data_IF_178608446390
#
_entry.id   IF_178608446390
#
_cell.length_a   1.000
_cell.length_b   1.000
_cell.length_c   1.000
_cell.angle_alpha   90.00
_cell.angle_beta   90.00
_cell.angle_gamma   90.00
#
_symmetry.space_group_name_H-M   'P 1'
#
loop_
_entity.id
_entity.type
_entity.pdbx_description
1 polymer ?
#
# COMPACT_ATOMS: atom_id res chain seq x y z
N UNK A 1 -23.52 -13.12 17.82
CA UNK A 1 -22.76 -14.03 17.94
C UNK A 1 -21.20 -13.12 18.26
N UNK A 2 -21.04 -13.17 19.64
CA UNK A 2 -19.21 -11.99 19.78
C UNK A 2 -18.12 -12.70 19.46
N UNK A 3 -16.96 -12.06 19.66
CA UNK A 3 -15.35 -12.50 19.53
C UNK A 3 -14.92 -11.41 20.21
N UNK A 4 -13.42 -12.49 20.62
CA UNK A 4 -12.58 -11.80 21.25
C UNK A 4 -11.75 -11.12 20.26
N UNK A 5 -11.56 -9.87 20.11
CA UNK A 5 -10.49 -8.77 19.42
C UNK A 5 -9.21 -9.54 20.75
N UNK A 6 -8.00 -10.18 20.72
CA UNK A 6 -6.61 -10.40 21.20
C UNK A 6 -5.65 -9.48 20.50
N UNK A 7 -4.98 -8.75 21.15
CA UNK A 7 -3.93 -8.16 20.75
C UNK A 7 -2.84 -8.21 21.74
N UNK A 8 -1.79 -8.98 20.90
CA UNK A 8 -0.30 -9.15 21.97
C UNK A 8 0.44 -7.81 22.43
N UNK A 9 0.72 -7.40 23.43
CA UNK A 9 1.08 -5.95 23.75
C UNK A 9 2.51 -6.19 24.19
N UNK A 10 2.61 -7.32 24.85
CA UNK A 10 3.99 -7.74 25.34
C UNK A 10 4.72 -8.60 24.80
N UNK A 11 5.82 -8.98 24.25
CA UNK A 11 6.48 -10.01 23.59
C UNK A 11 6.86 -11.15 24.92
N UNK A 12 6.96 -12.71 24.33
CA UNK A 12 6.82 -13.64 25.27
C UNK A 12 8.62 -13.69 25.24
N UNK A 13 9.40 -13.01 24.86
CA UNK A 13 10.76 -13.30 25.45
C UNK A 13 11.38 -13.72 26.55
N UNK A 14 12.04 -15.12 26.92
CA UNK A 14 12.33 -15.21 28.17
C UNK A 14 11.46 -15.85 29.03
N UNK A 15 9.76 -16.39 28.20
CA UNK A 15 9.06 -17.06 28.58
C UNK A 15 9.34 -18.46 28.70
N UNK A 16 8.68 -19.50 29.05
CA UNK A 16 8.86 -20.85 29.34
C UNK A 16 8.14 -21.31 27.82
N UNK A 17 8.42 -22.50 27.87
CA UNK A 17 7.77 -22.71 25.82
C UNK A 17 6.57 -23.00 25.93
N UNK A 18 5.95 -23.44 27.13
CA UNK A 18 4.86 -23.29 27.72
C UNK A 18 3.84 -22.72 27.25
N UNK A 19 3.85 -21.14 27.77
CA UNK A 19 3.46 -20.04 26.95
C UNK A 19 3.80 -19.56 25.76
N UNK A 20 4.87 -19.70 25.17
CA UNK A 20 4.71 -19.78 23.68
C UNK A 20 4.00 -20.43 22.86
N UNK A 21 3.58 -21.82 23.43
CA UNK A 21 3.06 -22.76 22.91
C UNK A 21 1.47 -22.58 22.91
N UNK A 22 1.17 -21.94 23.84
CA UNK A 22 -0.47 -21.07 23.96
C UNK A 22 -0.56 -20.11 22.66
N UNK A 23 0.62 -19.38 22.69
CA UNK A 23 0.32 -17.76 21.86
C UNK A 23 0.49 -18.50 20.61
N UNK A 24 1.11 -19.48 19.72
CA UNK A 24 1.19 -19.77 18.38
C UNK A 24 -0.09 -20.59 18.20
N UNK A 25 -0.90 -20.98 19.58
CA UNK A 25 -2.54 -21.98 19.48
C UNK A 25 -3.32 -20.80 18.68
N UNK A 26 -3.36 -19.67 19.54
CA UNK A 26 -3.78 -18.73 19.54
C UNK A 26 -3.79 -17.76 18.58
N UNK A 27 -2.56 -18.13 17.53
CA UNK A 27 -1.93 -17.23 16.09
C UNK A 27 -1.50 -16.15 16.38
N UNK A 28 -0.93 -15.88 17.45
CA UNK A 28 -0.06 -14.50 17.71
C UNK A 28 1.58 -15.00 17.89
N UNK A 29 2.09 -14.72 16.63
CA UNK A 29 3.54 -14.66 15.89
C UNK A 29 4.18 -13.55 16.67
N UNK A 30 3.53 -12.53 16.18
CA UNK A 30 4.22 -10.83 16.02
C UNK A 30 3.51 -9.94 17.62
N UNK A 31 4.46 -8.68 18.20
CA UNK A 31 3.66 -7.75 18.59
C UNK A 31 2.92 -7.08 17.86
N UNK A 32 2.33 -6.58 18.73
CA UNK A 32 1.03 -5.92 17.94
C UNK A 32 0.30 -6.78 16.87
N UNK A 33 0.27 -8.00 16.93
CA UNK A 33 -0.45 -8.64 16.04
C UNK A 33 -1.80 -9.06 16.55
N UNK A 34 -3.10 -8.74 16.08
CA UNK A 34 -4.24 -8.69 15.92
C UNK A 34 -5.43 -10.13 15.63
N UNK A 35 -5.78 -10.76 16.65
CA UNK A 35 -6.46 -12.35 16.35
C UNK A 35 -7.83 -12.29 16.45
N UNK A 36 -8.64 -12.18 16.13
CA UNK A 36 -10.25 -12.69 16.57
C UNK A 36 -10.93 -13.85 16.35
N UNK A 37 -10.96 -14.38 17.64
CA UNK A 37 -11.68 -15.94 17.92
C UNK A 37 -12.93 -15.69 18.47
N UNK A 38 -13.79 -16.81 18.18
CA UNK A 38 -15.53 -16.66 18.72
C UNK A 38 -15.33 -17.14 20.22
N UNK A 39 -16.34 -16.00 20.97
CA UNK A 39 -16.80 -16.21 21.94
C UNK A 39 -16.79 -17.86 23.09
N UNK A 40 -15.59 -18.45 23.09
CA UNK A 40 -15.47 -19.72 23.53
C UNK A 40 -14.80 -20.10 25.11
N UNK A 41 -15.53 -20.96 25.72
CA UNK A 41 -14.64 -21.27 26.79
C UNK A 41 -12.96 -21.67 26.93
N UNK A 42 -12.69 -22.49 25.86
CA UNK A 42 -11.59 -23.26 25.45
C UNK A 42 -10.50 -21.51 24.85
N UNK A 43 -10.91 -20.84 24.59
CA UNK A 43 -10.27 -19.60 24.11
C UNK A 43 -10.22 -18.98 25.54
N UNK A 44 -11.14 -18.41 26.11
CA UNK A 44 -11.26 -18.07 26.92
C UNK A 44 -10.38 -18.90 27.98
N UNK A 45 -10.17 -19.87 28.15
CA UNK A 45 -8.65 -20.54 29.04
C UNK A 45 -7.74 -20.68 28.82
N UNK A 46 -7.39 -20.27 27.24
CA UNK A 46 -6.61 -20.53 26.54
C UNK A 46 -6.11 -18.66 26.51
N UNK A 47 -6.65 -17.90 26.77
CA UNK A 47 -6.41 -16.18 27.63
C UNK A 47 -6.11 -16.46 28.90
N UNK A 48 -6.75 -17.08 29.83
CA UNK A 48 -6.29 -16.87 31.02
C UNK A 48 -5.00 -17.39 31.28
N UNK A 49 -4.22 -17.90 30.34
CA UNK A 49 -2.94 -18.45 30.82
C UNK A 49 -1.66 -17.63 30.62
N UNK A 50 -2.31 -16.28 29.42
CA UNK A 50 -1.80 -15.10 28.70
C UNK A 50 -1.94 -13.74 29.19
N UNK A 51 -2.72 -13.87 30.28
CA UNK A 51 -3.42 -12.63 30.49
C UNK A 51 -2.30 -11.38 30.42
N UNK A 52 -1.50 -11.60 30.93
CA UNK A 52 -0.17 -10.65 31.06
C UNK A 52 0.33 -9.74 30.17
N UNK A 53 0.20 -11.04 29.25
CA UNK A 53 0.52 -10.32 27.37
C UNK A 53 -0.52 -9.76 27.02
N UNK A 54 -1.18 -10.38 26.73
CA UNK A 54 -2.34 -9.63 25.53
C UNK A 54 -3.11 -8.64 26.14
N UNK A 55 -4.19 -7.85 25.57
CA UNK A 55 -5.12 -6.89 25.58
C UNK A 55 -6.58 -7.88 24.47
N UNK A 56 -7.42 -7.96 25.33
CA UNK A 56 -8.83 -8.51 25.04
C UNK A 56 -9.71 -7.72 24.69
N UNK A 57 -10.62 -7.50 24.07
CA UNK A 57 -12.04 -6.59 23.66
C UNK A 57 -12.95 -7.48 23.20
N UNK A 58 -14.36 -7.51 23.22
CA UNK A 58 -15.43 -7.95 22.88
C UNK A 58 -15.96 -7.03 21.50
N UNK A 59 -16.24 -7.51 20.45
CA UNK A 59 -16.72 -7.13 19.35
C UNK A 59 -18.06 -7.56 18.87
N UNK A 60 -18.61 -7.16 18.11
CA UNK A 60 -19.74 -7.88 17.71
C UNK A 60 -19.39 -8.71 16.08
N UNK A 61 -18.12 -8.69 15.17
CA UNK A 61 -17.83 -8.95 14.22
C UNK A 61 -16.35 -8.89 14.32
N UNK A 62 -15.81 -10.01 13.58
CA UNK A 62 -14.29 -10.09 13.04
C UNK A 62 -14.01 -9.70 12.29
N UNK A 63 -12.90 -8.48 12.06
CA UNK A 63 -11.98 -7.77 11.08
C UNK A 63 -11.57 -8.95 10.31
N UNK A 64 -11.33 -8.65 9.25
CA UNK A 64 -10.39 -9.60 8.12
C UNK A 64 -9.22 -8.66 8.18
N UNK A 65 -8.40 -9.08 7.43
CA UNK A 65 -6.55 -8.96 7.64
C UNK A 65 -6.87 -8.01 6.78
N UNK A 66 -7.28 -7.47 5.27
CA UNK A 66 -7.96 -6.53 4.63
C UNK A 66 -8.54 -5.49 5.37
N UNK A 67 -9.43 -5.62 5.59
CA UNK A 67 -10.43 -4.37 6.63
C UNK A 67 -9.47 -3.89 7.82
N UNK A 68 -8.70 -4.42 8.36
CA UNK A 68 -7.86 -4.05 9.18
C UNK A 68 -6.63 -2.94 8.82
N UNK A 69 -6.00 -3.83 7.07
CA UNK A 69 -5.15 -2.86 6.52
C UNK A 69 -5.80 -1.50 6.37
N UNK A 70 -6.66 -1.22 5.51
CA UNK A 70 -7.48 -0.61 5.31
C UNK A 70 -7.91 0.74 6.62
N UNK A 71 -8.35 -0.06 7.48
CA UNK A 71 -8.19 0.73 8.76
C UNK A 71 -6.94 1.76 9.42
N UNK A 72 -5.85 0.76 9.12
CA UNK A 72 -4.49 1.88 8.95
C UNK A 72 -3.94 2.68 8.17
N UNK A 73 -4.54 2.62 7.12
CA UNK A 73 -4.14 3.26 5.93
C UNK A 73 -4.80 4.54 5.93
N UNK A 74 -3.85 5.89 6.10
CA UNK A 74 -4.12 6.92 6.34
C UNK A 74 -4.42 7.63 5.14
N UNK A 75 -5.23 9.03 4.36
CA UNK A 75 -5.32 9.01 3.48
C UNK A 75 -4.35 9.82 2.80
N UNK A 76 -3.96 9.31 1.40
CA UNK A 76 -2.61 9.35 0.13
C UNK A 76 -2.45 10.82 0.51
N UNK A 77 -3.30 12.09 0.52
CA UNK A 77 -3.07 13.27 0.65
C UNK A 77 -2.55 13.67 -1.10
N UNK A 78 -2.67 13.19 -1.78
CA UNK A 78 -2.53 13.61 -3.42
C UNK A 78 -3.52 12.58 -3.94
N UNK A 79 -3.83 13.01 -5.41
CA UNK A 79 -4.17 12.53 -6.86
C UNK A 79 -3.49 12.53 -7.73
N UNK A 80 -4.14 11.01 -8.48
CA UNK A 80 -3.01 11.12 -10.25
C UNK A 80 -3.80 12.11 -11.18
N UNK A 81 -3.29 12.95 -11.81
CA UNK A 81 -3.90 13.79 -12.36
C UNK A 81 -4.43 12.95 -13.47
N UNK A 82 -2.90 12.81 -13.98
CA UNK A 82 -2.84 11.81 -15.46
C UNK A 82 -1.67 10.32 -15.04
N UNK A 83 -2.39 9.83 -15.76
CA UNK A 83 -1.02 8.45 -15.81
C UNK A 83 0.04 8.71 -16.73
N UNK A 84 1.22 8.14 -16.10
CA UNK A 84 2.17 8.55 -17.04
C UNK A 84 2.14 7.95 -18.71
N UNK A 85 1.88 7.09 -18.65
CA UNK A 85 1.40 6.46 -19.91
C UNK A 85 0.81 7.34 -21.13
N UNK A 86 0.10 8.27 -20.10
CA UNK A 86 -1.45 9.13 -21.30
C UNK A 86 -0.60 10.02 -21.07
N UNK A 87 0.38 10.72 -20.31
CA UNK A 87 1.02 11.87 -20.70
C UNK A 87 2.06 11.54 -21.59
N UNK A 88 2.91 10.27 -21.40
CA UNK A 88 3.98 9.98 -22.43
C UNK A 88 3.16 10.00 -24.12
N UNK A 89 1.83 9.10 -23.76
CA UNK A 89 1.40 9.38 -25.78
C UNK A 89 0.74 10.61 -26.48
N UNK A 90 0.67 11.73 -25.00
CA UNK A 90 0.30 13.21 -25.76
C UNK A 90 1.51 13.74 -26.08
N UNK A 91 2.43 13.58 -25.00
CA UNK A 91 3.91 13.76 -25.49
C UNK A 91 4.69 13.31 -26.68
N UNK A 92 4.31 12.01 -27.45
CA UNK A 92 4.89 11.57 -28.32
C UNK A 92 3.28 11.95 -29.69
N UNK A 93 2.42 12.26 -29.59
CA UNK A 93 1.45 12.75 -30.58
C UNK A 93 1.81 14.13 -30.89
N UNK A 94 1.98 14.98 -29.80
CA UNK A 94 2.43 16.53 -29.89
C UNK A 94 3.77 16.43 -30.97
N UNK A 95 4.64 15.68 -30.64
CA UNK A 95 6.22 15.87 -31.24
C UNK A 95 5.82 15.20 -32.81
N UNK A 96 5.14 14.05 -33.01
CA UNK A 96 4.21 13.65 -34.35
C UNK A 96 3.84 15.03 -35.02
N UNK A 97 2.93 15.76 -33.96
CA UNK A 97 2.57 17.15 -35.12
C UNK A 97 3.45 18.46 -35.15
N UNK A 98 4.74 18.43 -34.52
CA UNK A 98 5.80 19.29 -35.39
C UNK A 98 6.34 19.12 -36.13
N UNK A 99 6.37 17.90 -36.53
CA UNK A 99 6.24 17.71 -38.65
C UNK A 99 6.02 18.05 -39.52
N UNK A 100 4.80 18.17 -39.26
CA UNK A 100 3.79 19.12 -40.15
C UNK A 100 3.55 20.37 -40.70
N UNK A 101 4.00 21.46 -40.09
CA UNK A 101 3.80 23.05 -40.16
C UNK A 101 4.79 23.47 -40.38
N UNK A 102 5.99 22.70 -40.60
CA UNK A 102 6.83 23.89 -41.46
C UNK A 102 7.61 23.55 -42.65
N UNK A 103 6.16 23.42 -43.90
CA UNK A 103 6.46 23.28 -45.43
C UNK A 103 5.66 24.60 -46.22
N UNK A 104 6.46 25.47 -46.11
CA UNK A 104 6.28 27.01 -46.55
C UNK A 104 6.78 28.05 -46.37
N UNK A 105 8.35 28.29 -45.73
CA UNK A 105 8.63 29.31 -46.63
C UNK A 105 10.04 29.12 -46.22
N UNK A 106 10.64 29.18 -47.64
CA UNK A 106 11.62 28.71 -48.32
C UNK A 106 13.34 29.47 -47.09
N UNK A 107 13.91 28.46 -45.97
CA UNK A 107 15.56 29.01 -45.54
C UNK A 107 15.88 28.07 -45.37
N UNK A 108 16.57 26.97 -46.43
CA UNK A 108 17.49 25.98 -46.30
C UNK A 108 19.01 26.59 -45.64
N UNK A 109 19.28 25.97 -44.12
CA UNK A 109 20.25 25.38 -43.22
C UNK A 109 20.06 24.81 -42.56
N UNK A 110 21.03 23.15 -43.08
CA UNK A 110 20.90 22.18 -42.82
C UNK A 110 22.06 21.85 -41.70
N UNK A 111 21.77 20.80 -40.48
CA UNK A 111 22.79 20.19 -40.28
C UNK A 111 21.73 19.00 -39.50
N UNK A 112 21.82 17.81 -40.54
CA UNK A 112 21.48 16.36 -40.05
C UNK A 112 22.39 15.76 -39.69
N UNK A 113 21.92 15.42 -38.62
CA UNK A 113 22.70 14.08 -37.92
C UNK A 113 21.59 13.13 -37.13
N UNK A 114 21.57 12.67 -38.23
CA UNK A 114 20.83 10.98 -37.87
C UNK A 114 21.17 10.44 -36.55
N UNK A 115 20.97 9.99 -35.79
CA UNK A 115 20.66 9.02 -34.67
C UNK A 115 19.32 8.01 -34.66
N UNK A 116 19.77 7.33 -35.85
CA UNK A 116 18.95 6.30 -35.67
C UNK A 116 19.11 5.39 -34.38
N UNK A 117 18.57 5.47 -33.18
CA UNK A 117 18.69 4.77 -32.52
C UNK A 117 17.59 3.39 -32.27
N UNK A 118 17.56 2.77 -33.36
CA UNK A 118 16.82 1.44 -33.08
C UNK A 118 16.98 0.73 -32.35
N UNK A 119 15.65 -0.02 -31.62
CA UNK A 119 16.03 -1.08 -30.59
C UNK A 119 16.81 -0.77 -29.79
N UNK A 120 15.91 -0.29 -28.65
CA UNK A 120 16.56 -0.21 -27.12
C UNK A 120 14.87 -0.86 -26.37
N UNK A 121 15.04 -2.08 -26.04
CA UNK A 121 14.05 -2.69 -24.96
C UNK A 121 13.98 -1.77 -23.76
N UNK A 122 13.64 -0.66 -23.26
CA UNK A 122 13.45 -0.17 -22.06
C UNK A 122 12.48 -0.76 -21.26
N UNK A 123 12.84 -1.46 -20.68
CA UNK A 123 12.04 -2.47 -19.30
C UNK A 123 11.29 -1.53 -18.67
N UNK A 124 9.88 -1.73 -18.66
CA UNK A 124 9.27 -0.93 -18.04
C UNK A 124 9.49 -0.66 -16.62
N UNK A 125 10.64 0.25 -16.29
CA UNK A 125 10.53 0.59 -14.81
C UNK A 125 9.70 1.53 -14.10
N UNK A 126 8.62 1.06 -13.86
CA UNK A 126 7.11 2.24 -13.90
C UNK A 126 7.99 3.37 -12.74
N UNK A 127 8.31 4.42 -13.84
CA UNK A 127 8.10 5.64 -13.50
C UNK A 127 7.55 6.36 -12.46
N UNK A 128 7.78 6.98 -11.18
CA UNK A 128 6.40 7.19 -10.14
C UNK A 128 5.68 8.61 -11.03
N UNK A 129 4.68 8.33 -10.78
CA UNK A 129 3.56 9.22 -11.78
C UNK A 129 4.00 10.31 -10.73
N UNK A 130 4.06 11.99 -11.52
CA UNK A 130 4.14 12.83 -10.79
C UNK A 130 2.79 12.99 -9.24
N UNK A 131 3.66 13.48 -8.44
CA UNK A 131 3.19 13.50 -7.02
C UNK A 131 3.11 14.93 -6.61
N UNK A 132 1.80 15.67 -7.01
CA UNK A 132 1.04 17.19 -6.52
C UNK A 132 0.88 16.84 -5.27
N UNK A 133 0.87 17.56 -4.39
CA UNK A 133 0.27 17.82 -3.00
C UNK A 133 -1.26 18.52 -3.23
N UNK A 134 -2.39 17.96 -2.39
CA UNK A 134 -3.32 18.28 -2.40
C UNK A 134 -3.25 19.91 -2.65
N UNK A 135 -4.14 20.66 -3.40
CA UNK A 135 -4.80 22.25 -2.68
C UNK A 135 -5.37 21.89 -1.60
N UNK A 136 -5.28 22.94 -0.64
CA UNK A 136 -5.85 22.89 0.66
C UNK A 136 -7.42 23.76 0.45
N UNK A 137 -8.31 22.82 0.22
CA UNK A 137 -9.33 23.47 0.52
C UNK A 137 -9.52 23.67 1.97
N UNK A 138 -9.71 24.96 2.30
CA UNK A 138 -9.45 25.61 3.47
C UNK A 138 -10.79 25.26 4.46
N UNK A 139 -10.29 24.74 5.49
CA UNK A 139 -11.26 24.44 6.91
C UNK A 139 -12.22 25.84 7.01
N UNK A 140 -13.65 25.70 6.88
CA UNK A 140 -14.63 26.03 7.00
C UNK A 140 -15.21 25.41 8.58
#
# INVERSE_FOLDING_TARGET
>A
MTFFRITLIRSAIGLPRRTHGVLKALGLKKRMATVFHPVSQDVAGQIMKVKELVAVQEVDKPLTQEELHWSRKPDPGYYIEKRAAEAFREKRDVRAGWHDEECSDGFFWGVGIYLFYDGGNIEETAGDPVRERRPDLGSR
#
